data_IF_056847781316
#
_entry.id   IF_056847781316
#
_cell.length_a   1.000
_cell.length_b   1.000
_cell.length_c   1.000
_cell.angle_alpha   90.00
_cell.angle_beta   90.00
_cell.angle_gamma   90.00
#
_symmetry.space_group_name_H-M   'P 1'
#
loop_
_entity.id
_entity.type
_entity.pdbx_description
1 polymer ?
#
# COMPACT_ATOMS: atom_id res chain seq x y z
N UNK A 1 -2.79 12.55 25.42
CA UNK A 1 -3.91 12.77 26.87
C UNK A 1 -4.89 11.68 26.32
N UNK A 2 -5.57 11.30 26.98
CA UNK A 2 -6.42 9.95 26.98
C UNK A 2 -8.13 10.85 27.22
N UNK A 3 -8.84 10.59 26.62
CA UNK A 3 -10.14 11.02 26.92
C UNK A 3 -11.36 9.36 27.33
N UNK A 4 -12.11 9.68 28.16
CA UNK A 4 -13.36 9.19 29.36
C UNK A 4 -14.71 9.46 28.97
N UNK A 5 -15.73 8.48 28.64
CA UNK A 5 -16.74 8.74 28.68
C UNK A 5 -17.01 9.24 29.95
N UNK A 6 -18.39 9.80 30.22
CA UNK A 6 -19.01 9.59 31.75
C UNK A 6 -20.52 9.65 30.99
N UNK A 7 -21.23 9.13 31.53
CA UNK A 7 -22.83 9.22 31.77
C UNK A 7 -23.35 10.12 32.77
N UNK A 8 -24.49 11.10 32.09
CA UNK A 8 -25.41 11.92 33.10
C UNK A 8 -26.38 12.21 32.17
N UNK A 9 -27.54 12.37 33.20
CA UNK A 9 -28.80 12.11 32.98
C UNK A 9 -29.38 11.40 31.23
N UNK A 10 -28.97 10.44 31.38
CA UNK A 10 -28.93 9.43 30.00
C UNK A 10 -28.68 10.10 28.58
N UNK A 11 -27.16 10.57 28.76
CA UNK A 11 -26.67 11.29 27.45
C UNK A 11 -25.10 10.80 27.89
N UNK A 12 -24.19 10.50 27.09
CA UNK A 12 -22.86 10.26 27.09
C UNK A 12 -22.05 11.17 26.71
N UNK A 13 -20.88 11.74 27.63
CA UNK A 13 -20.62 13.02 27.55
C UNK A 13 -18.70 12.60 27.22
N UNK A 14 -17.95 13.15 26.75
CA UNK A 14 -16.43 12.98 26.49
C UNK A 14 -15.78 13.74 27.07
N UNK A 15 -14.55 13.60 27.81
CA UNK A 15 -13.66 15.04 28.45
C UNK A 15 -12.67 14.14 28.73
N UNK A 16 -11.50 15.35 28.68
CA UNK A 16 -10.24 14.80 29.14
C UNK A 16 -9.95 13.74 30.53
N UNK A 17 -9.06 13.06 30.47
CA UNK A 17 -9.04 12.59 32.06
C UNK A 17 -8.52 13.25 32.94
N UNK A 18 -7.54 14.26 32.55
CA UNK A 18 -6.56 15.45 33.47
C UNK A 18 -5.56 14.39 33.70
N UNK A 19 -5.06 13.08 33.43
CA UNK A 19 -4.07 12.58 34.53
C UNK A 19 -2.36 12.76 34.25
N UNK A 20 -2.54 14.00 33.25
CA UNK A 20 -0.90 14.42 32.46
C UNK A 20 -0.81 16.23 33.07
N UNK A 21 -2.06 16.65 34.00
CA UNK A 21 -1.93 18.11 34.25
C UNK A 21 -3.04 18.31 34.07
N UNK A 22 -3.73 19.76 34.53
CA UNK A 22 -4.73 20.61 34.38
C UNK A 22 -5.06 20.59 33.09
N UNK A 23 -6.21 19.92 32.48
CA UNK A 23 -6.71 20.49 31.12
C UNK A 23 -8.66 20.95 31.20
N UNK A 24 -8.38 22.02 30.66
CA UNK A 24 -9.53 23.19 30.72
C UNK A 24 -10.89 23.01 30.02
N UNK A 25 -10.16 22.08 28.92
CA UNK A 25 -11.17 21.48 27.80
C UNK A 25 -12.92 20.97 28.72
N UNK A 26 -13.55 21.75 27.96
CA UNK A 26 -15.51 21.38 28.29
C UNK A 26 -15.70 19.72 27.71
N UNK A 27 -16.53 19.84 28.59
CA UNK A 27 -17.21 18.27 28.29
C UNK A 27 -17.86 18.10 26.25
N UNK A 28 -17.81 17.40 25.94
CA UNK A 28 -18.24 16.91 24.91
C UNK A 28 -19.88 16.04 24.69
N UNK A 29 -20.85 16.19 24.11
CA UNK A 29 -21.73 15.37 24.03
C UNK A 29 -21.47 14.20 23.20
N UNK A 30 -21.81 12.85 23.16
CA UNK A 30 -21.95 11.87 22.32
C UNK A 30 -22.30 12.44 20.87
N UNK A 31 -23.48 12.98 21.02
CA UNK A 31 -24.23 13.20 19.62
C UNK A 31 -22.80 14.42 18.52
N UNK A 32 -22.80 15.24 19.73
CA UNK A 32 -22.30 16.25 18.81
C UNK A 32 -20.67 15.71 18.23
N UNK A 33 -19.87 15.26 19.34
CA UNK A 33 -18.98 14.57 18.84
C UNK A 33 -18.81 13.00 17.48
N UNK A 34 -20.06 12.59 17.63
CA UNK A 34 -20.49 11.74 16.36
C UNK A 34 -20.64 12.18 15.32
N UNK A 35 -20.92 13.59 14.81
CA UNK A 35 -21.70 14.30 13.81
C UNK A 35 -19.98 15.08 13.41
N UNK A 36 -19.21 15.56 14.08
CA UNK A 36 -18.23 16.14 13.98
C UNK A 36 -17.13 15.40 13.19
N UNK A 37 -17.10 14.09 13.94
CA UNK A 37 -16.62 12.72 12.96
C UNK A 37 -16.80 12.27 11.84
N UNK A 38 -18.80 12.16 11.66
CA UNK A 38 -18.99 11.48 10.39
C UNK A 38 -18.49 13.09 9.30
N UNK A 39 -18.81 14.62 10.00
CA UNK A 39 -18.08 15.06 9.38
C UNK A 39 -16.75 15.06 8.09
N UNK A 40 -15.94 14.56 9.38
CA UNK A 40 -14.24 14.70 8.92
C UNK A 40 -14.65 13.08 7.60
N UNK A 41 -15.22 11.97 8.22
CA UNK A 41 -15.17 10.68 7.69
C UNK A 41 -15.83 11.39 5.63
N UNK A 42 -16.56 12.01 5.87
CA UNK A 42 -17.06 12.52 4.68
C UNK A 42 -16.15 13.08 3.65
N UNK A 43 -15.25 14.21 4.33
CA UNK A 43 -13.88 14.65 3.72
C UNK A 43 -13.26 13.92 3.37
N UNK A 44 -13.25 12.51 3.63
CA UNK A 44 -11.71 11.78 3.30
C UNK A 44 -12.51 10.45 2.32
N UNK A 45 -13.91 10.58 2.36
CA UNK A 45 -14.70 9.77 0.95
C UNK A 45 -13.86 10.06 -0.03
N UNK A 46 -13.63 8.55 -0.67
CA UNK A 46 -13.43 8.97 -2.39
C UNK A 46 -14.23 8.89 -3.31
N UNK A 47 -14.60 9.63 -3.93
CA UNK A 47 -15.80 9.75 -4.93
C UNK A 47 -15.69 8.30 -5.99
N UNK A 48 -16.86 8.38 -6.78
CA UNK A 48 -17.02 6.89 -7.20
C UNK A 48 -16.33 6.44 -8.37
N UNK A 49 -16.34 8.21 -8.90
CA UNK A 49 -15.42 8.38 -10.06
C UNK A 49 -13.75 7.91 -10.21
N UNK A 50 -13.42 8.36 -8.77
CA UNK A 50 -12.15 8.43 -8.34
C UNK A 50 -11.77 6.95 -8.09
N UNK A 51 -12.72 6.44 -7.40
CA UNK A 51 -12.39 5.23 -7.52
C UNK A 51 -12.44 3.96 -8.26
N UNK A 52 -13.37 4.05 -9.00
CA UNK A 52 -13.09 3.26 -10.85
C UNK A 52 -11.92 3.53 -11.14
N UNK A 53 -11.16 5.09 -11.40
CA UNK A 53 -10.38 5.70 -12.69
C UNK A 53 -9.30 4.96 -12.11
N UNK A 54 -9.09 4.84 -10.62
CA UNK A 54 -7.84 4.04 -9.78
C UNK A 54 -7.41 2.71 -9.65
N UNK A 55 -8.70 2.18 -9.70
CA UNK A 55 -8.59 0.70 -9.81
C UNK A 55 -8.07 0.61 -11.33
N UNK A 56 -8.88 0.88 -12.25
CA UNK A 56 -8.30 0.94 -13.69
C UNK A 56 -6.97 0.91 -13.88
N UNK A 57 -6.46 1.41 -13.35
CA UNK A 57 -5.20 2.05 -13.37
C UNK A 57 -4.14 1.19 -12.94
N UNK A 58 -4.56 0.59 -11.69
CA UNK A 58 -4.04 -0.43 -10.47
C UNK A 58 -4.07 -1.94 -11.59
N UNK A 59 -5.27 -2.56 -11.92
CA UNK A 59 -5.39 -3.47 -13.15
C UNK A 59 -4.37 -3.00 -14.40
N UNK A 60 -4.24 -2.10 -14.90
CA UNK A 60 -3.38 -2.09 -15.92
C UNK A 60 -1.95 -1.92 -15.64
N UNK A 61 -1.42 -1.02 -14.48
CA UNK A 61 0.01 -1.56 -14.10
C UNK A 61 0.00 -3.07 -13.76
N UNK A 62 -0.62 -3.66 -13.31
CA UNK A 62 -0.49 -5.46 -12.80
C UNK A 62 -0.48 -6.05 -14.10
N UNK A 63 -1.15 -6.27 -15.22
CA UNK A 63 -1.17 -6.80 -16.33
C UNK A 63 -0.04 -6.17 -16.57
N UNK A 64 0.89 -4.96 -16.89
CA UNK A 64 2.16 -4.79 -17.47
C UNK A 64 3.19 -5.37 -16.72
N UNK A 65 3.11 -5.12 -15.67
CA UNK A 65 3.95 -5.64 -14.65
C UNK A 65 3.99 -6.92 -14.75
N UNK A 66 3.38 -7.95 -14.65
CA UNK A 66 3.00 -9.29 -15.27
C UNK A 66 3.28 -9.38 -16.55
N UNK A 67 3.16 -9.03 -17.59
CA UNK A 67 3.77 -8.94 -18.89
C UNK A 67 5.50 -8.86 -18.76
N UNK A 68 5.90 -7.79 -18.31
CA UNK A 68 7.07 -7.63 -18.36
C UNK A 68 8.06 -8.73 -17.59
N UNK A 69 7.61 -9.14 -16.30
CA UNK A 69 8.01 -10.29 -15.58
C UNK A 69 8.08 -11.21 -16.46
N UNK A 70 6.98 -11.72 -16.71
CA UNK A 70 6.75 -13.22 -17.82
C UNK A 70 8.00 -13.24 -18.65
N UNK A 71 8.19 -11.79 -19.48
CA UNK A 71 9.30 -11.41 -20.35
C UNK A 71 10.58 -11.85 -19.90
N UNK A 72 10.75 -11.29 -18.66
CA UNK A 72 12.24 -11.45 -18.00
C UNK A 72 12.18 -12.59 -17.78
N UNK A 73 11.38 -13.83 -16.97
CA UNK A 73 11.34 -15.25 -16.39
C UNK A 73 12.11 -15.75 -17.81
N UNK A 74 10.89 -15.48 -18.95
CA UNK A 74 11.54 -16.28 -20.43
C UNK A 74 12.81 -16.25 -20.40
N UNK A 75 13.67 -15.15 -20.76
CA UNK A 75 14.98 -15.22 -20.87
C UNK A 75 15.77 -15.49 -19.78
N UNK A 76 15.31 -15.60 -18.92
CA UNK A 76 16.13 -15.67 -17.36
C UNK A 76 16.13 -17.68 -17.63
N UNK A 77 15.02 -18.29 -18.17
CA UNK A 77 15.31 -19.47 -18.57
C UNK A 77 16.04 -20.27 -19.48
N UNK A 78 15.44 -19.36 -20.27
CA UNK A 78 16.29 -19.35 -21.96
C UNK A 78 18.40 -19.45 -21.30
N UNK A 79 18.72 -18.68 -20.84
CA UNK A 79 20.03 -18.37 -20.31
C UNK A 79 20.55 -19.60 -19.57
N UNK A 80 19.63 -20.12 -18.45
CA UNK A 80 19.82 -20.96 -17.52
C UNK A 80 20.21 -22.36 -18.92
N UNK A 81 18.97 -22.69 -19.70
CA UNK A 81 19.31 -23.64 -20.76
C UNK A 81 20.41 -23.68 -21.79
N UNK A 82 21.13 -22.52 -22.26
CA UNK A 82 22.00 -21.78 -22.56
C UNK A 82 23.54 -22.70 -21.43
N UNK A 83 23.71 -22.20 -20.59
CA UNK A 83 24.04 -22.63 -19.48
C UNK A 83 24.33 -24.20 -19.31
N UNK A 84 23.18 -25.07 -19.42
CA UNK A 84 22.81 -26.35 -19.22
C UNK A 84 24.16 -26.84 -20.26
N UNK A 85 23.69 -26.19 -21.89
CA UNK A 85 24.13 -26.99 -23.03
C UNK A 85 25.70 -26.89 -23.22
N UNK A 86 25.96 -25.34 -22.46
CA UNK A 86 27.75 -25.26 -22.43
C UNK A 86 28.59 -26.23 -21.60
N UNK A 87 27.67 -26.64 -20.11
CA UNK A 87 28.25 -27.65 -19.35
C UNK A 87 28.29 -29.05 -19.90
N UNK A 88 27.27 -29.17 -20.17
CA UNK A 88 26.97 -30.65 -20.85
C UNK A 88 28.44 -30.74 -22.29
N UNK A 89 28.11 -29.54 -22.97
CA UNK A 89 29.37 -29.71 -23.67
C UNK A 89 30.69 -29.69 -23.62
N UNK A 90 31.06 -29.35 -22.26
CA UNK A 90 32.76 -29.58 -21.73
C UNK A 90 32.71 -30.69 -20.63
N UNK A 91 31.60 -31.48 -20.53
CA UNK A 91 31.78 -32.64 -20.15
C UNK A 91 31.70 -33.66 -20.97
N UNK A 92 30.99 -33.50 -22.28
CA UNK A 92 31.68 -34.57 -23.36
C UNK A 92 33.44 -34.09 -24.12
N UNK A 93 33.67 -33.02 -24.13
CA UNK A 93 35.17 -32.71 -24.18
C UNK A 93 35.66 -33.52 -23.20
N UNK A 94 35.47 -33.92 -22.48
CA UNK A 94 35.93 -34.35 -20.90
C UNK A 94 36.12 -35.71 -20.56
N UNK A 95 35.17 -35.97 -21.41
CA UNK A 95 34.62 -37.48 -21.53
C UNK A 95 35.01 -38.13 -23.22
N UNK A 96 35.21 -37.65 -23.79
CA UNK A 96 36.21 -37.88 -25.56
C UNK A 96 37.64 -37.86 -25.12
N UNK A 97 38.40 -37.10 -23.88
CA UNK A 97 40.13 -36.93 -23.26
C UNK A 97 39.90 -35.79 -24.42
N UNK A 98 39.42 -34.90 -24.51
CA UNK A 98 40.08 -33.69 -25.55
C UNK A 98 40.42 -32.44 -24.57
N UNK A 99 39.99 -32.58 -23.59
CA UNK A 99 40.19 -31.58 -22.04
C UNK A 99 40.93 -32.49 -21.13
N UNK A 100 41.77 -31.94 -20.36
CA UNK A 100 42.45 -31.97 -19.11
C UNK A 100 41.56 -31.98 -18.04
N UNK A 101 41.43 -32.49 -16.90
CA UNK A 101 40.93 -32.41 -15.72
C UNK A 101 40.98 -31.44 -14.83
N UNK A 102 42.19 -30.48 -14.79
CA UNK A 102 42.19 -29.04 -14.42
C UNK A 102 41.07 -27.88 -15.17
N UNK A 103 41.26 -28.18 -16.54
CA UNK A 103 40.82 -27.32 -17.13
C UNK A 103 39.10 -27.50 -17.50
N UNK A 104 39.00 -28.46 -17.60
CA UNK A 104 37.26 -29.53 -17.14
C UNK A 104 36.60 -28.23 -15.70
N UNK A 105 37.49 -28.64 -14.35
CA UNK A 105 36.61 -28.53 -12.99
C UNK A 105 37.08 -27.17 -12.83
N UNK A 106 37.97 -26.13 -14.05
CA UNK A 106 38.17 -24.77 -14.10
C UNK A 106 36.75 -24.17 -14.82
N UNK A 107 36.72 -24.81 -15.97
CA UNK A 107 35.57 -24.26 -16.73
C UNK A 107 34.00 -24.44 -16.39
N UNK A 108 33.80 -25.58 -15.70
CA UNK A 108 32.46 -26.33 -15.10
C UNK A 108 32.30 -25.14 -13.64
N UNK A 109 33.04 -24.81 -13.19
CA UNK A 109 32.50 -24.12 -11.45
C UNK A 109 31.91 -22.57 -11.85
N UNK A 110 33.05 -21.98 -13.02
CA UNK A 110 32.77 -20.98 -13.83
C UNK A 110 31.21 -20.58 -14.50
N UNK A 111 31.10 -21.29 -15.07
CA UNK A 111 29.96 -21.80 -15.80
C UNK A 111 28.51 -22.29 -14.39
N UNK A 112 28.95 -23.32 -13.58
CA UNK A 112 27.90 -23.53 -12.23
C UNK A 112 27.64 -22.27 -11.31
N UNK A 113 28.59 -20.96 -10.92
CA UNK A 113 28.38 -20.33 -10.54
C UNK A 113 27.45 -19.31 -11.43
N UNK A 114 27.52 -18.77 -12.48
CA UNK A 114 26.91 -17.41 -13.37
C UNK A 114 25.83 -18.77 -13.60
N UNK A 115 25.28 -20.06 -13.35
CA UNK A 115 23.55 -20.47 -13.66
C UNK A 115 23.57 -19.85 -12.65
N UNK A 116 23.80 -20.10 -11.45
CA UNK A 116 23.59 -19.74 -10.28
C UNK A 116 22.93 -18.23 -10.02
N UNK A 117 23.56 -17.80 -10.44
CA UNK A 117 23.67 -16.33 -10.19
C UNK A 117 22.06 -15.78 -10.83
N UNK A 118 21.77 -16.41 -12.11
CA UNK A 118 20.73 -16.37 -13.20
C UNK A 118 19.65 -16.69 -12.57
N UNK A 119 19.94 -18.30 -11.82
CA UNK A 119 19.02 -19.02 -11.00
C UNK A 119 18.03 -18.35 -9.89
N UNK A 120 19.07 -17.48 -8.57
CA UNK A 120 18.94 -16.85 -8.50
C UNK A 120 17.82 -15.10 -7.82
N UNK A 121 18.18 -15.10 -9.32
CA UNK A 121 17.14 -13.68 -10.09
C UNK A 121 16.27 -14.26 -10.44
N UNK A 122 16.02 -15.84 -11.21
CA UNK A 122 14.51 -15.83 -11.37
C UNK A 122 13.94 -16.20 -10.48
N UNK A 123 14.55 -17.02 -9.16
CA UNK A 123 13.80 -17.03 -7.97
C UNK A 123 12.95 -15.89 -7.52
N UNK A 124 13.97 -14.52 -7.53
CA UNK A 124 13.76 -13.21 -7.01
C UNK A 124 12.51 -12.58 -7.93
N UNK A 125 12.68 -13.02 -8.96
CA UNK A 125 11.70 -12.18 -10.04
C UNK A 125 10.34 -13.19 -9.48
N UNK A 126 10.34 -14.65 -9.45
CA UNK A 126 9.12 -15.03 -9.83
C UNK A 126 8.12 -15.18 -8.47
N UNK A 127 8.59 -14.40 -6.86
CA UNK A 127 8.07 -14.32 -5.98
C UNK A 127 7.80 -12.72 -5.80
N UNK A 128 8.12 -11.80 -7.05
CA UNK A 128 8.10 -10.56 -6.81
C UNK A 128 6.62 -10.34 -7.78
N UNK A 129 5.35 -10.02 -7.29
CA UNK A 129 4.37 -9.08 -7.59
C UNK A 129 4.44 -7.76 -7.03
N UNK A 130 3.69 -6.77 -7.46
CA UNK A 130 3.72 -4.99 -7.44
C UNK A 130 3.62 -5.50 -5.85
N UNK A 131 4.39 -5.23 -4.66
CA UNK A 131 4.12 -5.69 -3.40
C UNK A 131 3.04 -4.35 -3.04
N UNK A 132 2.93 -3.09 -3.78
CA UNK A 132 2.30 -1.96 -3.44
C UNK A 132 1.18 -2.04 -3.97
N UNK A 133 0.24 -3.05 -4.51
CA UNK A 133 -1.04 -2.74 -5.42
C UNK A 133 -1.99 -3.14 -4.50
N UNK A 134 -1.63 -4.19 -4.04
CA UNK A 134 -2.46 -4.85 -2.99
C UNK A 134 -2.96 -3.75 -1.91
N UNK A 135 -1.72 -3.28 -0.77
CA UNK A 135 -1.98 -1.97 0.04
C UNK A 135 -3.10 -1.20 -0.75
N UNK A 136 -2.83 -0.49 -2.06
CA UNK A 136 -3.42 0.72 -2.61
C UNK A 136 -4.51 0.52 -2.93
N UNK A 137 -5.00 -1.24 -3.25
CA UNK A 137 -6.45 -1.55 -3.52
C UNK A 137 -7.22 -1.65 -2.30
N UNK A 138 -6.58 -2.48 -1.01
CA UNK A 138 -7.33 -1.86 0.25
C UNK A 138 -7.76 -0.37 0.76
N UNK A 139 -7.03 -0.06 0.51
CA UNK A 139 -6.83 1.41 0.58
C UNK A 139 -7.97 2.73 0.02
N UNK A 140 -7.78 2.55 -1.37
CA UNK A 140 -9.14 2.72 -2.09
C UNK A 140 -10.50 2.04 -1.60
N UNK A 141 -10.65 1.16 -1.70
CA UNK A 141 -11.77 0.22 -1.18
C UNK A 141 -11.95 0.91 0.46
N UNK A 142 -10.98 0.79 1.22
CA UNK A 142 -11.47 1.71 2.37
C UNK A 142 -12.18 3.19 2.30
N UNK A 143 -10.92 4.17 1.42
CA UNK A 143 -11.73 5.19 1.03
C UNK A 143 -13.22 5.60 0.72
N UNK A 144 -13.30 4.40 -0.26
CA UNK A 144 -14.54 4.43 -1.43
C UNK A 144 -15.89 4.04 -0.10
N UNK A 145 -15.57 3.26 0.81
CA UNK A 145 -16.80 3.24 1.50
C UNK A 145 -16.57 4.45 3.33
N UNK A 146 -16.19 5.58 2.96
CA UNK A 146 -16.22 6.00 4.18
C UNK A 146 -17.55 6.85 4.20
N UNK A 147 -18.10 7.06 3.33
CA UNK A 147 -19.21 8.04 2.96
C UNK A 147 -20.47 7.23 3.83
N UNK A 148 -20.56 5.68 3.25
CA UNK A 148 -21.29 4.85 4.05
C UNK A 148 -21.19 4.83 5.32
N UNK A 149 -20.00 5.09 5.88
CA UNK A 149 -19.63 4.42 7.26
C UNK A 149 -20.05 5.98 8.01
N UNK A 150 -19.94 7.00 7.20
CA UNK A 150 -19.77 8.56 7.65
C UNK A 150 -21.61 8.26 8.51
N UNK A 151 -22.20 8.21 7.32
CA UNK A 151 -24.17 7.98 7.07
C UNK A 151 -24.42 7.12 8.34
N UNK A 152 -23.97 5.84 8.72
CA UNK A 152 -23.80 4.97 9.71
C UNK A 152 -24.12 4.97 10.73
N UNK A 153 -24.97 4.65 11.58
CA UNK A 153 -24.60 4.91 13.51
C UNK A 153 -23.89 3.88 14.05
N UNK A 154 -22.87 2.75 13.35
CA UNK A 154 -22.07 2.46 13.78
C UNK A 154 -20.50 2.96 14.44
N UNK A 155 -20.70 3.63 15.56
CA UNK A 155 -19.52 4.10 16.10
C UNK A 155 -18.25 3.62 16.23
N UNK A 156 -18.28 2.15 16.63
CA UNK A 156 -16.83 1.14 15.76
C UNK A 156 -16.39 1.33 14.77
N UNK A 157 -17.09 0.89 13.56
CA UNK A 157 -16.76 1.00 12.62
C UNK A 157 -15.79 2.92 12.14
N UNK A 158 -16.52 3.50 12.51
CA UNK A 158 -15.89 5.07 12.29
C UNK A 158 -15.25 5.15 13.27
N UNK A 159 -14.84 4.95 14.33
CA UNK A 159 -13.72 4.98 15.38
C UNK A 159 -12.62 3.95 14.18
N UNK A 160 -12.23 3.02 13.95
CA UNK A 160 -11.41 2.36 13.18
C UNK A 160 -11.30 2.79 11.81
N UNK A 161 -12.26 3.48 11.12
CA UNK A 161 -11.89 4.26 9.58
C UNK A 161 -11.13 5.27 10.31
N UNK A 162 -11.14 6.40 11.17
CA UNK A 162 -10.72 7.46 11.93
C UNK A 162 -9.00 7.25 12.56
N UNK A 163 -9.06 5.92 12.97
CA UNK A 163 -7.96 5.69 13.35
C UNK A 163 -6.81 4.94 12.14
N UNK A 164 -7.75 4.10 11.25
CA UNK A 164 -7.09 4.31 9.44
C UNK A 164 -6.25 5.96 9.01
N UNK A 165 -7.18 6.72 9.09
CA UNK A 165 -6.46 7.87 8.59
C UNK A 165 -5.98 8.50 9.11
N UNK A 166 -6.33 8.88 10.52
CA UNK A 166 -5.18 9.80 11.61
C UNK A 166 -4.22 9.10 12.51
N UNK A 167 -4.60 7.64 12.73
CA UNK A 167 -3.35 7.00 13.30
C UNK A 167 -3.82 7.14 14.38
N UNK A 168 -3.06 7.58 15.29
CA UNK A 168 -2.78 8.70 17.02
C UNK A 168 -3.10 9.88 17.07
N UNK A 169 -3.38 10.26 16.15
CA UNK A 169 -2.78 11.79 15.65
C UNK A 169 -4.04 12.80 15.45
N UNK A 170 -5.16 11.59 16.10
CA UNK A 170 -6.63 12.25 16.54
C UNK A 170 -6.66 13.58 17.57
N UNK A 171 -6.94 14.67 17.34
CA UNK A 171 -6.48 15.13 18.84
C UNK A 171 -7.95 16.25 19.20
N UNK A 172 -8.76 16.26 20.38
CA UNK A 172 -10.20 16.96 20.85
C UNK A 172 -9.66 18.58 20.80
N UNK A 173 -9.80 19.46 20.35
CA UNK A 173 -9.30 20.99 21.30
C UNK A 173 -10.52 21.58 21.21
N UNK A 174 -10.96 22.14 22.01
CA UNK A 174 -12.14 23.19 22.44
C UNK A 174 -13.63 22.75 21.28
N UNK A 175 -14.23 21.39 21.27
CA UNK A 175 -14.75 20.42 21.31
C UNK A 175 -14.64 20.33 19.41
N UNK A 176 -13.72 20.62 18.88
CA UNK A 176 -13.49 20.33 17.59
C UNK A 176 -12.42 19.33 17.53
N UNK A 177 -12.44 18.50 16.29
CA UNK A 177 -11.42 17.50 16.03
C UNK A 177 -10.55 18.43 15.03
N UNK A 178 -9.23 18.27 15.67
CA UNK A 178 -8.00 18.63 14.99
C UNK A 178 -7.71 17.27 13.60
N UNK A 179 -7.14 17.62 12.51
CA UNK A 179 -6.84 16.70 11.32
C UNK A 179 -5.46 17.14 11.44
N UNK A 180 -4.72 15.77 11.60
CA UNK A 180 -3.61 15.83 11.15
C UNK A 180 -3.32 14.18 10.32
N UNK A 181 -3.57 13.90 8.86
CA UNK A 181 -4.15 12.36 8.28
C UNK A 181 -2.38 12.37 8.30
N UNK A 182 -2.72 10.79 7.92
CA UNK A 182 -1.31 10.36 7.63
C UNK A 182 -1.01 9.82 6.28
N UNK A 183 0.28 9.88 5.70
CA UNK A 183 0.40 9.48 4.31
C UNK A 183 -0.39 9.79 3.22
N UNK A 184 -0.72 9.12 2.80
CA UNK A 184 -2.09 8.46 1.84
C UNK A 184 -3.00 9.47 1.73
N UNK A 185 -3.85 9.59 3.07
CA UNK A 185 -4.74 9.95 3.17
C UNK A 185 -4.33 11.41 3.46
N UNK A 186 -3.42 11.99 3.52
CA UNK A 186 -3.31 13.52 3.63
C UNK A 186 -3.16 13.99 1.61
N UNK A 187 -2.37 13.15 1.22
CA UNK A 187 -2.54 13.52 -0.58
C UNK A 187 -4.51 13.86 -0.84
N UNK A 188 -4.39 12.06 -0.36
CA UNK A 188 -6.53 12.07 -0.76
C UNK A 188 -6.78 13.37 -0.52
N UNK A 189 -6.74 14.21 0.66
CA UNK A 189 -7.21 15.50 1.26
C UNK A 189 -6.67 16.89 0.70
N UNK A 190 -5.24 16.87 0.04
CA UNK A 190 -4.91 18.05 -1.15
C UNK A 190 -5.49 17.96 -2.15
N UNK A 191 -5.62 16.65 -2.67
CA UNK A 191 -6.38 16.60 -4.26
C UNK A 191 -7.68 16.41 -4.26
N UNK A 192 -8.59 16.52 -3.10
CA UNK A 192 -9.76 17.02 -3.13
C UNK A 192 -10.04 18.39 -2.75
N UNK A 193 -9.17 18.50 -2.57
CA UNK A 193 -9.31 20.69 -1.97
C UNK A 193 -8.76 21.36 -3.60
N UNK A 194 -8.39 20.65 -4.38
CA UNK A 194 -7.44 21.30 -5.67
C UNK A 194 -8.24 20.75 -6.87
N UNK A 195 -8.40 20.01 -6.69
CA UNK A 195 -9.56 19.57 -7.87
C UNK A 195 -11.09 19.32 -7.76
N UNK A 196 -11.54 20.53 -8.52
CA UNK A 196 -13.44 20.35 -8.82
C UNK A 196 -13.29 18.38 -9.78
N UNK A 197 -14.31 18.00 -8.97
CA UNK A 197 -15.62 17.26 -9.25
C UNK A 197 -15.24 16.38 -10.99
N UNK A 198 -14.16 17.14 -12.00
CA UNK A 198 -14.18 16.76 -13.69
C UNK A 198 -12.84 16.95 -13.90
N UNK A 199 -11.68 16.71 -12.82
CA UNK A 199 -10.50 16.78 -13.07
C UNK A 199 -9.52 15.66 -13.05
N UNK A 200 -10.00 14.48 -13.80
CA UNK A 200 -9.26 13.11 -13.27
C UNK A 200 -7.59 13.07 -14.12
N UNK A 201 -7.72 14.09 -15.03
CA UNK A 201 -6.32 14.33 -15.95
C UNK A 201 -4.98 14.28 -14.75
N UNK A 202 -5.33 14.94 -14.02
CA UNK A 202 -4.40 14.99 -12.59
C UNK A 202 -3.82 13.64 -12.30
N UNK A 203 -4.59 12.70 -12.14
CA UNK A 203 -4.19 11.39 -11.43
C UNK A 203 -3.60 10.77 -12.04
N UNK A 204 -3.67 10.71 -13.63
CA UNK A 204 -3.06 10.16 -14.51
C UNK A 204 -1.73 10.35 -14.79
N UNK A 205 -0.87 12.22 -14.71
CA UNK A 205 0.21 12.21 -14.70
C UNK A 205 0.70 12.15 -13.49
N UNK A 206 0.04 11.86 -12.06
CA UNK A 206 0.96 11.37 -11.15
C UNK A 206 1.39 9.90 -11.07
N UNK A 207 0.68 9.15 -12.26
CA UNK A 207 1.39 7.39 -12.13
C UNK A 207 2.39 7.48 -12.01
N UNK A 208 2.72 7.93 -13.33
CA UNK A 208 4.41 7.89 -13.92
C UNK A 208 5.08 8.43 -12.95
N UNK A 209 5.18 8.94 -11.64
CA UNK A 209 6.42 9.55 -10.31
C UNK A 209 6.72 8.66 -8.99
N UNK A 210 5.67 7.91 -8.87
CA UNK A 210 5.85 6.67 -7.49
C UNK A 210 7.12 5.43 -8.07
N UNK A 211 8.37 6.01 -8.07
CA UNK A 211 9.30 5.41 -7.72
C UNK A 211 10.11 5.24 -6.58
N UNK A 212 10.27 4.46 -6.10
CA UNK A 212 10.55 4.03 -4.62
C UNK A 212 11.61 5.01 -3.80
#
# INVERSE_FOLDING_TARGET
>A
MGITAEEQKGHTYYRCTKKKGGCSQPYIREEVLAADLSEILTHYAMPEDWTQGLLALADEDEKDSSKTTATLVHGLRERISVFNGKIDRITDLFVEQDIDRETYLAKKRGLMSEKKSVEEVLAKSQRGGSPWLEPMREWIKDASTLDEIAKGDDLPSKKSSLQKIFGSNLILRNKKVEESPVKQWATLRVAQKNFSENDLSFFLAAGHGFEP
#
